data_IF_694371752217
#
_entry.id   IF_694371752217
#
_cell.length_a   1.000
_cell.length_b   1.000
_cell.length_c   1.000
_cell.angle_alpha   90.00
_cell.angle_beta   90.00
_cell.angle_gamma   90.00
#
_symmetry.space_group_name_H-M   'P 1'
#
loop_
_entity.id
_entity.type
_entity.pdbx_description
1 polymer ?
#
# COMPACT_ATOMS: atom_id res chain seq x y z
N UNK A 1 0.54 12.91 6.74
CA UNK A 1 1.33 12.93 7.30
C UNK A 1 1.37 10.91 8.49
N UNK A 2 1.55 10.27 7.40
CA UNK A 2 1.92 8.92 8.45
C UNK A 2 2.64 8.37 7.64
N UNK A 3 4.05 8.30 8.41
CA UNK A 3 5.26 7.74 8.23
C UNK A 3 5.61 6.15 8.50
N UNK A 4 5.19 5.63 9.40
CA UNK A 4 4.68 4.14 9.83
C UNK A 4 3.39 3.87 10.20
N UNK A 5 2.88 2.59 9.62
CA UNK A 5 2.09 1.59 10.26
C UNK A 5 2.07 0.30 10.61
N UNK A 6 2.15 -0.29 11.94
CA UNK A 6 2.60 -1.25 12.43
C UNK A 6 1.14 -2.40 12.85
N UNK A 7 1.07 -3.53 12.11
CA UNK A 7 -0.04 -3.87 12.26
C UNK A 7 0.05 -4.58 13.60
N UNK A 8 -0.26 -5.06 14.36
CA UNK A 8 -0.63 -6.00 15.71
C UNK A 8 -1.02 -7.32 15.96
N UNK A 9 -0.99 -8.10 17.00
CA UNK A 9 -1.31 -9.58 16.85
C UNK A 9 -2.03 -9.29 17.93
N UNK A 10 -3.03 -10.87 18.44
CA UNK A 10 -4.26 -11.27 18.84
C UNK A 10 -4.14 -10.17 20.12
N UNK A 11 -5.19 -9.59 20.35
CA UNK A 11 -5.23 -8.57 21.73
C UNK A 11 -4.76 -7.15 21.68
N UNK A 12 -4.38 -7.36 20.72
CA UNK A 12 -3.64 -5.53 20.24
C UNK A 12 -4.34 -4.97 19.33
N UNK A 13 -3.95 -3.60 18.69
CA UNK A 13 -4.82 -2.79 17.84
C UNK A 13 -3.75 -2.12 16.90
N UNK A 14 -4.31 -2.10 15.45
CA UNK A 14 -3.59 -1.08 14.42
C UNK A 14 -3.11 -0.18 15.02
N UNK A 15 -2.31 0.02 14.49
CA UNK A 15 -1.74 1.81 14.96
C UNK A 15 -0.88 2.33 13.63
N UNK A 16 -1.23 3.48 13.69
CA UNK A 16 -0.48 4.74 12.96
C UNK A 16 0.62 5.47 13.53
N UNK A 17 1.73 5.47 13.37
CA UNK A 17 2.98 7.01 14.21
C UNK A 17 3.30 7.31 12.96
N UNK A 18 3.54 8.98 13.25
CA UNK A 18 3.96 9.91 12.58
C UNK A 18 5.40 10.26 13.10
N UNK A 19 6.94 10.13 12.20
CA UNK A 19 7.86 10.38 13.08
C UNK A 19 8.21 12.13 12.99
N UNK A 20 8.39 11.97 14.77
CA UNK A 20 8.88 13.32 15.06
C UNK A 20 10.04 13.62 15.24
N UNK A 21 11.09 12.94 15.08
CA UNK A 21 12.75 13.26 15.45
C UNK A 21 13.18 11.99 14.26
N UNK A 22 14.11 12.50 13.09
CA UNK A 22 15.09 11.40 12.56
C UNK A 22 16.47 12.16 12.57
N UNK A 23 16.78 13.19 13.26
CA UNK A 23 18.07 14.60 13.93
C UNK A 23 18.92 13.71 14.56
N UNK A 24 18.31 13.40 15.71
CA UNK A 24 18.63 13.06 16.76
C UNK A 24 19.71 11.56 17.23
N UNK A 25 21.21 12.02 17.60
CA UNK A 25 21.72 11.20 17.83
C UNK A 25 22.39 10.78 19.31
N UNK A 26 22.37 9.91 19.95
CA UNK A 26 22.48 9.91 21.51
C UNK A 26 23.96 9.65 21.34
N UNK A 27 24.93 9.48 20.56
CA UNK A 27 26.27 9.39 20.83
C UNK A 27 27.13 9.67 19.37
N UNK A 28 27.20 10.11 18.38
CA UNK A 28 27.25 10.37 17.07
C UNK A 28 27.05 9.48 16.23
N UNK A 29 27.31 7.94 17.09
CA UNK A 29 27.32 6.58 16.32
C UNK A 29 25.98 5.90 15.59
N UNK A 30 24.92 5.88 16.40
CA UNK A 30 23.42 5.87 16.27
C UNK A 30 22.72 7.10 15.87
N UNK A 31 22.11 6.96 14.43
CA UNK A 31 21.05 8.06 14.36
C UNK A 31 19.60 7.15 15.11
N UNK A 32 18.95 7.84 15.61
CA UNK A 32 17.45 7.71 15.87
C UNK A 32 16.66 8.29 15.21
N UNK A 33 15.28 7.47 15.24
CA UNK A 33 14.55 8.16 14.28
C UNK A 33 13.25 7.44 15.66
N UNK A 34 12.52 8.43 16.37
CA UNK A 34 10.96 9.22 17.19
C UNK A 34 10.08 8.86 16.61
N UNK A 35 9.31 8.11 16.93
CA UNK A 35 7.78 8.07 16.20
C UNK A 35 6.85 7.99 17.56
N UNK A 36 5.80 9.11 16.88
CA UNK A 36 4.99 8.84 17.86
C UNK A 36 2.96 8.59 17.27
N UNK A 37 2.73 7.49 18.39
CA UNK A 37 1.74 6.87 17.81
C UNK A 37 -0.11 7.61 17.66
N UNK A 38 -0.22 7.83 16.56
CA UNK A 38 -1.35 9.29 16.13
C UNK A 38 -2.63 8.53 17.03
N UNK A 39 -2.72 9.11 18.12
CA UNK A 39 -4.18 8.77 18.84
C UNK A 39 -5.39 10.21 18.25
N UNK A 40 -5.02 10.78 17.57
CA UNK A 40 -6.07 11.84 16.96
C UNK A 40 -6.14 11.21 15.81
N UNK A 41 -6.35 10.19 15.12
CA UNK A 41 -7.00 8.89 14.29
C UNK A 41 -8.07 8.08 15.39
N UNK A 42 -9.05 8.50 16.09
CA UNK A 42 -9.22 7.97 17.10
C UNK A 42 -10.39 6.50 16.99
N UNK A 43 -10.83 6.78 15.67
CA UNK A 43 -11.21 5.14 15.46
C UNK A 43 -10.46 3.93 14.92
N UNK A 44 -8.88 4.22 14.03
CA UNK A 44 -8.85 2.74 13.55
C UNK A 44 -8.29 2.18 14.77
N UNK A 45 -7.81 2.46 15.71
CA UNK A 45 -7.79 1.32 16.62
C UNK A 45 -8.38 0.79 17.21
N UNK A 46 -10.01 1.26 17.45
CA UNK A 46 -11.28 0.92 17.41
C UNK A 46 -11.75 -0.28 16.44
N UNK A 47 -11.30 0.21 15.29
CA UNK A 47 -12.10 -0.57 14.46
C UNK A 47 -11.03 -1.76 13.85
N UNK A 48 -10.12 -1.16 14.76
CA UNK A 48 -9.05 -3.00 14.22
C UNK A 48 -9.40 -3.54 14.88
N UNK A 49 -9.50 -3.15 16.54
CA UNK A 49 -9.82 -4.47 17.45
C UNK A 49 -10.99 -5.46 17.14
N UNK A 50 -11.30 -6.86 17.44
CA UNK A 50 -10.06 -7.35 18.18
C UNK A 50 -9.31 -8.24 16.75
N UNK A 51 -8.54 -7.40 15.43
CA UNK A 51 -8.58 -8.16 14.84
C UNK A 51 -7.37 -8.38 14.46
N UNK A 52 -7.16 -9.34 13.90
CA UNK A 52 -5.32 -9.79 13.43
C UNK A 52 -5.18 -9.61 12.02
N UNK A 53 -4.15 -8.19 11.85
CA UNK A 53 -4.11 -8.07 10.39
C UNK A 53 -2.52 -8.64 10.13
N UNK A 54 -2.21 -9.03 8.76
CA UNK A 54 -1.16 -9.93 8.22
C UNK A 54 -0.58 -8.75 7.37
N UNK A 55 -1.36 -8.47 6.65
CA UNK A 55 -0.53 -7.36 5.19
C UNK A 55 -1.81 -5.69 5.46
N UNK A 56 -1.04 -5.03 5.81
CA UNK A 56 -1.41 -3.13 5.83
C UNK A 56 -1.09 -2.86 4.22
N UNK A 57 -2.03 -2.67 3.92
CA UNK A 57 -1.62 -1.67 2.75
C UNK A 57 -2.10 0.06 2.51
N UNK A 58 -1.11 0.40 2.16
CA UNK A 58 -0.93 2.24 1.70
C UNK A 58 -1.00 2.26 0.30
N UNK A 59 -2.51 2.30 -0.16
CA UNK A 59 -2.49 3.21 -1.95
C UNK A 59 -3.53 3.86 -1.54
N UNK A 60 -3.29 5.17 -3.02
CA UNK A 60 -4.46 5.63 -3.00
C UNK A 60 -5.17 5.30 -3.77
N UNK A 61 -6.37 4.71 -3.66
CA UNK A 61 -7.31 3.82 -4.18
C UNK A 61 -8.66 4.54 -5.07
N UNK A 62 -8.82 6.26 -5.03
CA UNK A 62 -9.32 6.85 -5.74
C UNK A 62 -8.42 7.76 -6.73
N UNK A 63 -7.57 8.12 -6.50
CA UNK A 63 -6.65 9.04 -6.64
C UNK A 63 -6.96 10.19 -6.84
N UNK A 64 -7.03 10.33 -5.39
CA UNK A 64 -7.64 11.57 -4.89
C UNK A 64 -6.16 12.55 -4.18
N UNK A 65 -4.52 11.87 -4.65
CA UNK A 65 -3.61 12.30 -3.80
C UNK A 65 -3.29 11.62 -2.16
N UNK A 66 -4.05 11.08 -1.57
CA UNK A 66 -4.21 10.70 -0.60
C UNK A 66 -4.20 9.07 -0.39
N UNK A 67 -3.01 8.69 0.41
CA UNK A 67 -3.23 6.98 0.77
C UNK A 67 -4.41 6.79 1.57
N UNK A 68 -5.05 5.60 0.94
CA UNK A 68 -6.26 5.20 1.81
C UNK A 68 -4.92 3.78 2.52
N UNK A 69 -5.93 3.23 3.59
CA UNK A 69 -5.39 2.24 4.07
C UNK A 69 -6.62 0.57 4.30
N UNK A 70 -5.55 -0.11 3.60
CA UNK A 70 -6.53 -1.59 3.87
C UNK A 70 -5.71 -2.70 4.62
N UNK A 71 -6.79 -3.20 5.23
CA UNK A 71 -5.92 -4.43 6.10
C UNK A 71 -6.71 -5.79 5.92
N UNK A 72 -5.60 -6.81 5.42
CA UNK A 72 -5.94 -8.17 5.08
C UNK A 72 -5.96 -8.77 6.77
N UNK A 73 -7.48 -9.39 7.04
CA UNK A 73 -7.85 -10.00 8.29
C UNK A 73 -7.74 -11.31 8.31
N UNK A 74 -7.42 -12.17 9.54
CA UNK A 74 -7.52 -13.69 9.66
C UNK A 74 -6.92 -13.56 11.07
N UNK A 75 -7.97 -14.57 11.87
CA UNK A 75 -7.72 -14.32 13.63
C UNK A 75 -6.72 -16.12 13.52
N UNK A 76 -6.08 -16.41 14.63
CA UNK A 76 -5.20 -17.66 15.17
C UNK A 76 -6.32 -18.73 15.36
N UNK A 77 -5.90 -20.04 14.88
CA UNK A 77 -6.84 -21.16 15.49
C UNK A 77 -6.78 -21.07 16.81
N UNK A 78 -5.83 -20.68 17.60
CA UNK A 78 -5.14 -21.25 19.00
C UNK A 78 -5.71 -20.42 19.54
N UNK A 79 -6.50 -19.71 19.01
CA UNK A 79 -6.71 -18.24 20.30
C UNK A 79 -7.84 -17.55 19.96
N UNK A 80 -8.66 -17.74 19.01
CA UNK A 80 -10.39 -17.42 18.98
C UNK A 80 -10.98 -19.17 18.34
N UNK A 81 -12.26 -18.93 18.75
CA UNK A 81 -13.02 -20.41 18.45
C UNK A 81 -13.27 -20.33 16.54
N UNK A 82 -13.55 -18.95 16.50
CA UNK A 82 -13.85 -18.85 14.96
C UNK A 82 -12.61 -17.61 14.45
N UNK A 83 -11.76 -18.04 13.31
CA UNK A 83 -10.30 -17.18 12.83
C UNK A 83 -10.77 -16.34 11.73
N UNK A 84 -12.23 -16.55 11.24
CA UNK A 84 -12.24 -15.76 9.99
C UNK A 84 -12.25 -14.37 10.36
N UNK A 85 -12.26 -13.50 9.84
CA UNK A 85 -11.93 -12.22 10.10
C UNK A 85 -12.46 -11.50 8.67
N UNK A 86 -13.34 -10.09 8.56
CA UNK A 86 -13.20 -9.55 7.54
C UNK A 86 -12.31 -8.28 7.21
N UNK A 87 -11.79 -8.35 6.19
CA UNK A 87 -10.85 -7.67 5.60
C UNK A 87 -11.18 -5.80 6.17
N UNK A 88 -10.54 -4.93 6.33
CA UNK A 88 -10.94 -3.62 6.62
C UNK A 88 -10.19 -2.39 5.30
N UNK A 89 -11.00 -1.51 4.87
CA UNK A 89 -10.26 -0.56 4.27
C UNK A 89 -10.96 0.84 5.09
N UNK A 90 -10.27 1.88 4.58
CA UNK A 90 -10.26 3.07 5.41
C UNK A 90 -9.98 3.88 4.50
N UNK A 91 -10.62 5.16 3.89
CA UNK A 91 -10.41 6.02 3.49
C UNK A 91 -9.70 7.53 4.45
N UNK A 92 -8.57 8.12 3.33
CA UNK A 92 -7.93 9.10 4.20
C UNK A 92 -8.42 10.17 3.72
N UNK A 93 -8.45 11.07 4.26
CA UNK A 93 -9.34 13.03 4.12
C UNK A 93 -8.19 13.92 3.76
N UNK A 94 -6.70 13.50 3.40
CA UNK A 94 -5.91 14.43 2.94
C UNK A 94 -5.06 14.69 4.45
N UNK A 95 -5.46 14.38 5.55
CA UNK A 95 -4.87 14.98 6.61
C UNK A 95 -5.01 14.13 7.72
N UNK A 96 -4.57 12.64 7.28
CA UNK A 96 -4.28 11.66 8.05
C UNK A 96 -5.45 11.17 8.93
N UNK A 97 -6.51 11.74 9.11
CA UNK A 97 -7.51 10.83 9.73
C UNK A 97 -8.86 10.10 8.44
N UNK A 98 -9.01 8.95 9.05
CA UNK A 98 -9.09 7.45 8.25
C UNK A 98 -11.03 7.55 8.76
N UNK A 99 -11.25 6.81 7.51
CA UNK A 99 -12.61 6.91 7.88
C UNK A 99 -13.33 5.25 7.53
N UNK A 100 -13.83 4.73 7.47
CA UNK A 100 -14.16 3.00 7.79
C UNK A 100 -14.77 3.22 6.34
N UNK A 101 -14.63 2.61 4.84
CA UNK A 101 -14.92 2.42 4.50
C UNK A 101 -15.54 1.01 3.79
N UNK A 102 -15.00 0.05 4.40
CA UNK A 102 -15.27 -1.20 4.25
C UNK A 102 -16.65 -1.75 4.02
N UNK A 103 -17.61 -1.15 3.98
CA UNK A 103 -19.28 -1.80 3.57
C UNK A 103 -19.08 -1.07 2.80
N UNK A 104 -19.37 0.06 2.43
CA UNK A 104 -19.55 1.07 1.00
C UNK A 104 -18.61 0.70 0.04
N UNK A 105 -17.23 0.46 -0.12
CA UNK A 105 -16.28 -0.01 -0.70
C UNK A 105 -16.53 -1.18 -1.27
N UNK A 106 -16.84 -2.47 -1.18
CA UNK A 106 -17.47 -3.46 -1.21
C UNK A 106 -16.46 -4.54 -0.38
N UNK A 107 -15.17 -4.16 0.04
CA UNK A 107 -14.50 -5.32 0.72
C UNK A 107 -15.00 -6.25 1.35
N UNK A 108 -15.86 -5.80 2.41
CA UNK A 108 -16.62 -7.34 2.95
C UNK A 108 -17.70 -8.24 2.29
N UNK A 109 -18.02 -8.11 0.66
CA UNK A 109 -18.52 -8.78 -0.17
C UNK A 109 -17.65 -10.38 -0.26
N UNK A 110 -16.31 -10.37 0.33
CA UNK A 110 -16.07 -11.73 0.47
C UNK A 110 -16.10 -12.39 1.33
N UNK A 111 -17.03 -12.00 2.74
CA UNK A 111 -17.22 -12.44 3.86
C UNK A 111 -15.67 -12.49 4.70
N UNK A 112 -16.23 -12.80 5.71
CA UNK A 112 -15.30 -13.69 6.84
C UNK A 112 -14.08 -14.51 6.18
N UNK A 113 -13.18 -14.37 6.36
CA UNK A 113 -11.69 -15.62 5.84
C UNK A 113 -10.68 -15.33 6.57
N UNK A 114 -10.05 -16.35 6.57
CA UNK A 114 -8.89 -16.38 6.89
C UNK A 114 -7.60 -15.94 6.15
N UNK A 115 -7.63 -14.60 5.73
CA UNK A 115 -6.88 -14.04 4.94
C UNK A 115 -5.42 -13.27 5.53
N UNK A 116 -4.37 -13.24 4.81
CA UNK A 116 -3.13 -13.36 5.30
C UNK A 116 -2.27 -12.81 4.03
N UNK A 117 -2.46 -12.78 2.89
CA UNK A 117 -1.50 -11.39 2.23
C UNK A 117 -2.59 -10.48 1.50
N UNK A 118 -2.02 -9.55 1.12
CA UNK A 118 -2.35 -8.71 0.14
C UNK A 118 -1.51 -8.09 -1.06
N UNK A 119 -2.22 -8.17 -2.00
CA UNK A 119 -1.04 -7.48 -3.58
C UNK A 119 -2.12 -6.61 -3.93
N UNK A 120 -1.76 -5.39 -4.31
CA UNK A 120 -1.78 -4.07 -4.68
C UNK A 120 -0.94 -4.26 -6.19
N UNK A 121 -2.09 -4.13 -7.09
CA UNK A 121 -1.89 -3.62 -8.84
C UNK A 121 -2.89 -2.95 -9.70
N UNK A 122 -2.47 -2.29 -10.33
CA UNK A 122 -3.31 -2.18 -11.25
C UNK A 122 -3.20 -3.31 -12.58
N UNK A 123 -4.19 -3.82 -12.18
CA UNK A 123 -3.87 -5.11 -12.80
C UNK A 123 -4.51 -5.40 -14.39
N UNK A 124 -5.56 -4.33 -14.98
CA UNK A 124 -5.96 -4.24 -16.15
C UNK A 124 -5.56 -3.18 -17.12
N UNK A 125 -4.58 -1.92 -16.22
CA UNK A 125 -3.38 -0.82 -16.71
C UNK A 125 -4.81 0.32 -17.18
N UNK A 126 -5.58 0.04 -16.32
CA UNK A 126 -6.84 1.21 -16.13
C UNK A 126 -6.71 2.39 -15.64
N UNK A 127 -5.65 2.28 -14.14
CA UNK A 127 -5.60 3.40 -14.15
C UNK A 127 -5.79 3.49 -12.35
N UNK A 128 -6.37 2.79 -11.65
CA UNK A 128 -7.11 2.19 -10.32
C UNK A 128 -6.37 1.01 -10.02
N UNK A 129 -6.01 0.97 -8.73
CA UNK A 129 -4.80 -0.03 -8.04
C UNK A 129 -6.23 -1.28 -7.68
N UNK A 130 -5.77 -2.27 -8.01
CA UNK A 130 -6.29 -3.46 -7.49
C UNK A 130 -6.02 -4.08 -6.67
N UNK A 131 -6.59 -4.57 -5.68
CA UNK A 131 -6.52 -5.43 -4.27
C UNK A 131 -6.42 -7.18 -4.51
N UNK A 132 -5.71 -7.93 -4.75
CA UNK A 132 -5.77 -9.12 -4.64
C UNK A 132 -5.13 -9.78 -2.99
N UNK A 133 -6.06 -10.76 -2.29
CA UNK A 133 -5.96 -11.20 -0.95
C UNK A 133 -6.27 -12.45 -1.50
N UNK A 134 -5.16 -13.28 -0.25
CA UNK A 134 -4.68 -14.95 -0.27
C UNK A 134 -6.39 -15.37 0.66
N UNK A 135 -6.71 -16.58 0.63
CA UNK A 135 -7.05 -16.93 1.86
C UNK A 135 -5.94 -18.54 1.74
N UNK A 136 -5.50 -18.07 3.24
CA UNK A 136 -4.32 -19.35 3.83
C UNK A 136 -4.84 -20.82 5.22
N UNK A 137 -5.85 -20.11 5.51
CA UNK A 137 -6.40 -20.77 6.57
C UNK A 137 -6.93 -22.25 6.58
N UNK A 138 -6.30 -23.23 7.37
CA UNK A 138 -6.71 -24.84 6.68
C UNK A 138 -7.86 -25.20 7.24
N UNK A 139 -7.91 -24.43 8.18
CA UNK A 139 -9.23 -25.25 9.75
C UNK A 139 -9.89 -24.01 10.10
N UNK A 140 -11.27 -24.30 10.21
CA UNK A 140 -12.24 -23.22 10.62
C UNK A 140 -13.07 -24.14 11.89
N UNK A 141 -13.92 -23.18 12.57
CA UNK A 141 -14.42 -23.70 13.57
C UNK A 141 -15.96 -23.81 12.38
N UNK A 142 -16.93 -24.80 12.86
CA UNK A 142 -18.10 -25.06 12.27
C UNK A 142 -19.60 -24.30 12.63
N UNK A 143 -19.50 -23.61 13.87
CA UNK A 143 -20.42 -23.55 14.79
C UNK A 143 -21.03 -24.50 16.04
N UNK A 144 -20.32 -25.52 15.96
CA UNK A 144 -20.70 -26.94 17.00
C UNK A 144 -19.50 -27.02 17.85
N UNK A 145 -18.11 -26.16 17.80
CA UNK A 145 -17.04 -26.23 18.19
C UNK A 145 -16.39 -27.79 17.93
N UNK A 146 -16.30 -27.63 16.40
CA UNK A 146 -15.49 -28.98 15.19
C UNK A 146 -14.90 -27.68 14.83
N UNK A 147 -13.64 -28.54 14.93
CA UNK A 147 -12.43 -27.90 13.41
C UNK A 147 -13.02 -28.78 12.06
N UNK A 148 -13.09 -28.24 11.49
CA UNK A 148 -13.19 -28.82 9.98
C UNK A 148 -12.67 -27.82 8.88
N UNK A 149 -12.22 -28.50 7.50
CA UNK A 149 -11.45 -27.82 6.43
C UNK A 149 -12.00 -26.56 6.01
N UNK A 150 -11.34 -25.17 6.33
CA UNK A 150 -11.46 -24.39 5.59
C UNK A 150 -12.15 -24.91 3.59
N UNK A 151 -13.05 -24.63 3.34
CA UNK A 151 -13.80 -24.67 2.28
C UNK A 151 -12.79 -23.41 1.15
N UNK A 152 -12.65 -22.58 1.63
CA UNK A 152 -11.83 -21.43 0.83
C UNK A 152 -10.34 -21.40 0.87
N UNK A 153 -9.83 -22.41 1.57
CA UNK A 153 -8.52 -22.80 1.68
C UNK A 153 -7.56 -22.36 0.43
N UNK A 154 -6.63 -22.00 -0.11
CA UNK A 154 -5.76 -21.56 -1.53
C UNK A 154 -6.77 -20.65 -2.46
N UNK A 155 -7.88 -20.41 -2.39
CA UNK A 155 -8.59 -19.49 -2.69
C UNK A 155 -8.03 -17.71 -3.06
N UNK A 156 -7.66 -17.44 -3.76
CA UNK A 156 -7.46 -16.40 -3.74
C UNK A 156 -8.84 -15.07 -4.26
N UNK A 157 -8.85 -13.72 -3.99
CA UNK A 157 -9.94 -13.36 -4.43
C UNK A 157 -9.66 -12.01 -4.81
N UNK A 158 -9.56 -11.49 -6.20
CA UNK A 158 -9.16 -10.00 -6.45
C UNK A 158 -10.97 -9.36 -6.31
N UNK A 159 -10.20 -8.15 -5.64
CA UNK A 159 -11.15 -6.90 -5.78
C UNK A 159 -10.80 -6.06 -6.54
N UNK A 160 -11.67 -6.03 -7.80
CA UNK A 160 -11.38 -4.69 -9.15
C UNK A 160 -11.98 -3.77 -8.71
N UNK A 161 -11.37 -2.28 -8.90
CA UNK A 161 -11.58 -1.20 -8.45
C UNK A 161 -12.23 -0.63 -9.71
N UNK A 162 -13.71 -0.28 -8.89
CA UNK A 162 -14.34 0.50 -10.26
C UNK A 162 -14.53 1.85 -9.94
N UNK A 163 -13.91 2.31 -9.29
CA UNK A 163 -14.15 3.73 -8.62
C UNK A 163 -14.47 4.64 -9.67
N UNK A 164 -15.69 5.36 -9.63
CA UNK A 164 -15.77 6.31 -10.66
C UNK A 164 -15.39 7.86 -10.48
N UNK A 165 -14.24 7.95 -10.77
CA UNK A 165 -13.17 9.48 -10.67
C UNK A 165 -12.71 9.67 -12.26
N UNK A 166 -12.80 11.37 -12.30
CA UNK A 166 -12.43 11.86 -12.86
C UNK A 166 -10.57 12.75 -12.90
N UNK A 167 -10.24 11.99 -11.79
CA UNK A 167 -8.82 12.05 -11.22
C UNK A 167 -8.23 11.57 -11.62
N UNK A 168 -6.95 12.01 -11.70
CA UNK A 168 -5.76 11.87 -12.76
C UNK A 168 -4.95 10.71 -11.75
N UNK A 169 -3.98 10.41 -12.60
CA UNK A 169 -2.89 8.99 -12.24
C UNK A 169 -1.55 9.39 -12.67
N UNK A 170 -0.19 8.70 -11.82
CA UNK A 170 0.52 8.16 -12.88
C UNK A 170 1.27 7.62 -11.96
N UNK A 171 1.60 6.07 -13.04
CA UNK A 171 2.35 5.05 -12.63
C UNK A 171 4.11 5.17 -12.96
N UNK A 172 5.12 4.80 -12.14
CA UNK A 172 6.38 4.77 -12.35
C UNK A 172 7.41 3.65 -12.16
N UNK A 173 7.66 3.02 -13.35
CA UNK A 173 8.24 1.95 -13.17
C UNK A 173 9.93 2.16 -13.27
N UNK A 174 11.11 1.75 -12.34
CA UNK A 174 11.81 1.36 -12.85
C UNK A 174 12.82 0.40 -13.04
N UNK A 175 13.86 0.46 -13.79
CA UNK A 175 15.16 -0.67 -14.09
C UNK A 175 16.13 0.02 -13.63
N UNK A 176 17.16 -0.74 -12.59
CA UNK A 176 18.63 -0.17 -12.47
C UNK A 176 19.47 -1.42 -13.03
N UNK A 177 20.27 -0.19 -13.38
CA UNK A 177 21.45 -0.52 -14.29
C UNK A 177 22.80 -0.75 -13.36
N UNK A 178 23.13 -0.09 -12.31
CA UNK A 178 24.51 -0.07 -11.17
C UNK A 178 23.76 -0.46 -10.00
N UNK A 179 22.41 -0.18 -9.64
CA UNK A 179 21.59 -0.50 -8.26
C UNK A 179 21.10 -1.84 -8.77
N UNK A 180 20.45 -2.93 -7.87
CA UNK A 180 19.56 -3.91 -8.20
C UNK A 180 18.62 -3.31 -9.50
N UNK A 181 18.44 -4.67 -10.32
CA UNK A 181 17.47 -4.55 -11.66
C UNK A 181 15.95 -3.71 -11.55
N UNK A 182 15.61 -4.43 -10.53
CA UNK A 182 14.24 -4.12 -9.86
C UNK A 182 14.23 -2.72 -9.29
N UNK A 183 15.22 -1.75 -9.16
CA UNK A 183 15.22 -0.71 -8.68
C UNK A 183 14.64 -0.91 -6.73
N UNK A 184 14.62 -2.10 -6.04
CA UNK A 184 14.36 -2.05 -4.98
C UNK A 184 15.16 -0.92 -4.18
N UNK A 185 14.60 0.13 -3.47
CA UNK A 185 15.50 0.75 -2.54
C UNK A 185 15.42 2.61 -2.91
N UNK A 186 15.04 2.70 -4.27
CA UNK A 186 14.78 3.43 -5.20
C UNK A 186 13.62 4.42 -4.32
N UNK A 187 13.89 5.80 -4.75
CA UNK A 187 12.85 6.66 -4.12
C UNK A 187 12.31 7.72 -5.07
N UNK A 188 10.98 7.94 -5.27
CA UNK A 188 10.53 8.40 -6.38
C UNK A 188 9.81 9.58 -5.97
N UNK A 189 9.79 11.23 -5.81
CA UNK A 189 9.73 12.36 -5.90
C UNK A 189 9.14 12.79 -7.13
N UNK A 190 7.13 13.37 -6.80
CA UNK A 190 6.56 13.98 -7.88
C UNK A 190 6.59 15.73 -7.09
N UNK A 191 7.04 16.62 -7.85
CA UNK A 191 6.55 17.90 -7.46
C UNK A 191 5.61 18.32 -8.22
N UNK A 192 4.48 19.38 -8.34
CA UNK A 192 3.47 19.92 -8.53
C UNK A 192 3.18 20.90 -7.78
N UNK A 193 3.74 22.59 -8.61
CA UNK A 193 3.64 23.76 -7.58
C UNK A 193 4.37 23.46 -6.32
N UNK A 194 3.73 24.05 -5.22
CA UNK A 194 4.56 23.99 -4.09
C UNK A 194 4.09 22.50 -3.21
N UNK A 195 3.74 21.41 -3.79
CA UNK A 195 3.25 20.23 -3.17
C UNK A 195 4.67 19.27 -3.97
N UNK A 196 4.53 18.41 -3.24
CA UNK A 196 5.60 17.35 -3.16
C UNK A 196 5.12 15.76 -2.85
N UNK A 197 5.05 14.65 -3.40
CA UNK A 197 4.36 13.71 -2.80
C UNK A 197 5.80 12.27 -2.96
N UNK A 198 5.95 11.53 -2.23
CA UNK A 198 7.38 10.75 -2.22
C UNK A 198 7.21 9.17 -1.63
N UNK A 199 7.31 8.36 -2.71
CA UNK A 199 7.34 6.99 -1.97
C UNK A 199 8.50 6.10 -2.52
N UNK A 200 9.01 5.32 -1.78
CA UNK A 200 10.31 4.40 -2.24
C UNK A 200 9.93 2.93 -2.62
N UNK A 201 10.29 2.18 -3.62
CA UNK A 201 10.02 1.04 -3.69
C UNK A 201 10.58 -0.19 -3.34
N UNK A 202 9.54 -0.81 -2.43
CA UNK A 202 10.29 -1.82 -1.69
C UNK A 202 10.13 -3.27 -2.30
N UNK A 203 10.66 -4.29 -1.78
CA UNK A 203 10.32 -5.61 -2.40
C UNK A 203 9.73 -6.47 -1.81
N UNK A 204 8.47 -6.12 -0.75
CA UNK A 204 7.50 -6.99 0.13
C UNK A 204 6.93 -6.32 0.99
N UNK A 205 5.99 -6.46 0.92
CA UNK A 205 4.87 -5.65 2.09
C UNK A 205 3.91 -7.18 2.44
N UNK A 206 3.30 -7.09 3.89
CA UNK A 206 2.49 -8.50 4.17
C UNK A 206 3.37 -9.29 4.12
N UNK A 207 2.07 -10.48 4.59
CA UNK A 207 2.42 -12.29 4.94
C UNK A 207 3.03 -13.00 3.73
N UNK A 208 4.06 -13.17 3.43
CA UNK A 208 4.69 -14.01 2.00
C UNK A 208 4.22 -12.81 0.89
N UNK A 209 4.01 -11.81 0.77
CA UNK A 209 3.68 -11.21 -0.42
C UNK A 209 4.37 -9.80 -0.89
N UNK A 210 4.16 -9.59 -2.16
CA UNK A 210 5.03 -8.60 -2.24
C UNK A 210 3.99 -7.60 -3.95
N UNK A 211 3.96 -6.29 -3.64
CA UNK A 211 3.09 -5.41 -4.85
C UNK A 211 3.70 -5.70 -6.31
N UNK A 212 3.38 -5.00 -6.98
CA UNK A 212 3.04 -4.57 -8.54
C UNK A 212 4.99 -3.75 -7.98
N UNK A 213 5.28 -3.36 -9.26
CA UNK A 213 7.22 -3.01 -9.08
C UNK A 213 6.91 -1.40 -9.67
N UNK A 214 5.44 -1.42 -9.72
CA UNK A 214 4.69 0.42 -10.36
C UNK A 214 4.88 0.99 -8.92
N UNK A 215 5.48 1.88 -9.04
CA UNK A 215 4.92 3.13 -8.04
C UNK A 215 3.61 4.44 -8.20
N UNK A 216 2.69 4.43 -7.53
CA UNK A 216 1.88 4.53 -7.63
C UNK A 216 0.97 6.15 -6.89
N UNK A 217 1.28 6.97 -7.81
CA UNK A 217 0.36 8.52 -7.43
C UNK A 217 -1.06 8.22 -8.08
N UNK A 218 -1.70 8.68 -7.10
CA UNK A 218 -3.07 9.55 -7.62
C UNK A 218 -2.91 11.36 -7.53
N UNK A 219 -3.03 11.89 -8.37
CA UNK A 219 -2.98 13.38 -8.73
C UNK A 219 -4.39 14.23 -8.38
N UNK A 220 -5.47 13.67 -8.72
CA UNK A 220 -6.73 14.13 -7.96
C UNK A 220 -7.12 14.97 -9.26
N UNK A 221 -7.18 16.34 -9.47
CA UNK A 221 -7.49 17.32 -10.22
C UNK A 221 -6.43 17.92 -10.73
N UNK A 222 -4.83 17.56 -10.90
CA UNK A 222 -3.89 17.74 -11.20
C UNK A 222 -3.63 17.24 -12.70
N UNK A 223 -3.05 18.37 -13.81
CA UNK A 223 -3.29 18.03 -15.20
C UNK A 223 -1.95 18.05 -15.71
N UNK A 224 -1.16 18.32 -15.17
CA UNK A 224 0.68 18.35 -15.15
C UNK A 224 1.35 17.96 -13.92
N UNK A 225 2.33 17.02 -14.48
CA UNK A 225 3.49 17.27 -13.19
C UNK A 225 4.86 18.23 -13.00
N UNK A 226 5.15 19.06 -12.76
CA UNK A 226 6.70 19.70 -12.87
C UNK A 226 7.64 18.87 -13.09
N UNK A 227 8.14 17.99 -12.12
CA UNK A 227 8.90 17.51 -12.03
C UNK A 227 8.81 16.17 -11.30
N UNK A 228 9.36 14.84 -12.07
CA UNK A 228 9.80 13.61 -11.02
C UNK A 228 10.78 13.66 -11.06
N UNK A 229 11.71 13.33 -9.54
CA UNK A 229 13.31 13.16 -9.18
C UNK A 229 12.70 11.58 -8.79
N UNK A 230 13.95 10.94 -9.21
CA UNK A 230 14.50 9.65 -8.95
C UNK A 230 15.89 9.49 -8.32
N UNK A 231 15.97 9.44 -7.16
CA UNK A 231 16.55 8.62 -5.88
C UNK A 231 17.36 7.05 -5.96
N UNK A 232 18.25 6.81 -6.61
CA UNK A 232 18.49 5.47 -6.27
C UNK A 232 19.84 5.31 -5.44
N UNK A 233 19.90 3.46 -5.41
CA UNK A 233 20.58 3.50 -3.97
C UNK A 233 21.96 3.49 -4.11
N UNK A 234 22.21 3.45 -6.15
CA UNK A 234 23.76 3.43 -6.12
C UNK A 234 24.26 5.24 -6.26
N UNK A 235 23.33 6.01 -5.30
CA UNK A 235 23.78 7.21 -5.60
C UNK A 235 23.45 7.95 -6.77
N UNK A 236 23.03 7.87 -7.72
CA UNK A 236 23.22 8.38 -8.97
C UNK A 236 21.68 9.24 -8.45
N UNK A 237 21.15 10.48 -8.80
CA UNK A 237 19.92 11.05 -8.64
C UNK A 237 19.55 11.33 -10.52
N UNK A 238 18.11 11.30 -10.58
CA UNK A 238 17.84 11.90 -12.17
C UNK A 238 16.69 12.73 -11.78
N UNK A 239 16.15 13.85 -12.51
CA UNK A 239 14.98 14.48 -12.74
C UNK A 239 14.78 14.51 -14.32
N UNK A 240 13.20 14.51 -14.07
CA UNK A 240 12.21 14.79 -15.72
C UNK A 240 11.60 15.91 -15.03
N UNK A 241 11.57 16.97 -16.06
CA UNK A 241 10.43 17.71 -15.91
C UNK A 241 9.17 17.62 -17.04
N UNK A 242 8.03 18.31 -16.58
CA UNK A 242 6.86 18.52 -17.60
C UNK A 242 6.28 17.53 -17.96
N UNK A 243 5.73 16.55 -17.23
CA UNK A 243 5.80 15.08 -17.62
C UNK A 243 4.17 15.46 -17.73
N UNK A 244 3.36 14.54 -18.49
CA UNK A 244 1.81 14.42 -18.68
C UNK A 244 1.43 13.79 -17.53
N UNK A 245 -0.13 13.77 -17.31
CA UNK A 245 -0.51 13.04 -16.32
C UNK A 245 -1.16 11.46 -16.97
N UNK A 246 -1.80 10.54 -16.50
CA UNK A 246 -2.52 9.44 -17.23
C UNK A 246 -1.85 8.39 -17.94
N UNK A 247 -0.50 8.04 -17.22
CA UNK A 247 0.55 7.37 -18.31
C UNK A 247 1.27 6.59 -16.97
N UNK A 248 1.77 5.10 -17.53
CA UNK A 248 2.88 4.59 -17.20
C UNK A 248 4.48 5.48 -17.96
N UNK A 249 5.45 6.14 -16.62
CA UNK A 249 6.68 6.37 -17.21
C UNK A 249 7.60 5.21 -16.55
N UNK A 250 8.24 4.57 -17.96
CA UNK A 250 9.50 4.25 -17.59
C UNK A 250 10.62 4.42 -17.23
N UNK A 251 11.47 4.59 -16.19
CA UNK A 251 13.14 5.34 -16.27
C UNK A 251 13.82 4.20 -16.15
N UNK A 252 15.13 4.47 -16.89
CA UNK A 252 16.19 3.50 -16.63
C UNK A 252 17.14 4.52 -16.04
N UNK A 253 18.30 3.64 -15.06
CA UNK A 253 18.90 4.28 -14.03
C UNK A 253 20.11 4.90 -14.77
N UNK A 254 20.17 6.16 -14.78
CA UNK A 254 21.42 6.83 -15.43
C UNK A 254 20.85 7.41 -16.71
N UNK A 255 20.03 6.74 -17.27
CA UNK A 255 19.63 6.67 -19.18
C UNK A 255 17.91 7.80 -18.75
N UNK A 256 17.31 8.06 -19.93
CA UNK A 256 16.07 8.56 -20.05
C UNK A 256 14.73 7.87 -19.83
N UNK A 257 13.86 8.87 -19.34
CA UNK A 257 12.65 8.45 -19.25
C UNK A 257 11.67 8.37 -20.54
N UNK A 258 11.07 6.93 -20.52
CA UNK A 258 10.21 6.69 -21.93
C UNK A 258 8.63 6.76 -21.39
N UNK A 259 7.83 7.42 -21.88
CA UNK A 259 6.66 7.77 -21.81
C UNK A 259 5.69 6.65 -22.29
N UNK A 260 3.96 6.81 -21.86
CA UNK A 260 3.41 6.00 -22.34
C UNK A 260 3.56 4.63 -22.25
N UNK A 261 4.00 3.99 -21.40
CA UNK A 261 4.50 2.61 -21.60
C UNK A 261 3.39 1.44 -20.51
N UNK A 262 2.80 1.55 -21.41
CA UNK A 262 1.48 0.14 -20.59
C UNK A 262 2.30 -0.83 -21.11
N UNK A 263 3.07 -1.53 -21.76
CA UNK A 263 4.16 -2.89 -21.59
C UNK A 263 5.47 -1.81 -22.09
N UNK A 264 6.61 -2.85 -21.19
CA UNK A 264 7.58 -3.18 -21.45
C UNK A 264 7.67 -3.44 -23.33
N UNK A 265 7.99 -2.90 -24.12
CA UNK A 265 8.65 -2.74 -25.34
C UNK A 265 9.85 -3.47 -25.43
N UNK A 266 9.66 -4.54 -24.71
CA UNK A 266 11.30 -5.07 -24.84
C UNK A 266 11.58 -5.76 -26.30
N UNK A 267 12.46 -4.79 -26.89
CA UNK A 267 13.25 -4.93 -27.94
C UNK A 267 14.35 -5.94 -28.01
#
# INVERSE_FOLDING_TARGET
LTDLIYTNFAAEVNTLATLVDNKSSNDGQLRNAVFVHDFESPLLHKLTWPKVSWAPGLFDLDNDTDLDLFFANGHLNSVSGDNRQSNLLFENDGRGRYTDISERSGILATGERIHRSAIFADYDDDGRVDIFVTVNGQQVEDGQGNNIFDPHQGKGVLFHNETKSDNNWIKVRLEGTKSNRDGFGATVRITVGPNKYEQALISGQGYFSAHAKEIYFGLGSIESIDKIDVSWPSGIDQTFENIPVNQTVYIVEGKTMHQNTSHLNVK
#
